data_IF_434664074006
#
_entry.id   IF_434664074006
#
_cell.length_a   1.000
_cell.length_b   1.000
_cell.length_c   1.000
_cell.angle_alpha   90.00
_cell.angle_beta   90.00
_cell.angle_gamma   90.00
#
_symmetry.space_group_name_H-M   'P 1'
#
loop_
_entity.id
_entity.type
_entity.pdbx_description
1 polymer ?
#
# COMPACT_ATOMS: atom_id res chain seq x y z
N UNK A 1 11.86 -29.81 3.88
CA UNK A 1 12.46 -28.67 3.81
C UNK A 1 11.26 -27.94 3.74
N UNK A 2 11.25 -26.51 4.59
CA UNK A 2 10.31 -25.70 4.11
C UNK A 2 10.30 -24.58 3.22
N UNK A 3 9.71 -24.12 2.42
CA UNK A 3 9.43 -23.66 0.96
C UNK A 3 9.81 -22.21 1.76
N UNK A 4 10.60 -21.03 1.20
CA UNK A 4 10.34 -20.34 1.56
C UNK A 4 9.92 -19.00 0.55
N UNK A 5 8.61 -18.49 0.71
CA UNK A 5 8.09 -17.44 -0.28
C UNK A 5 8.73 -15.59 -0.35
N UNK A 6 9.00 -15.56 -1.37
CA UNK A 6 9.95 -13.66 -1.42
C UNK A 6 8.63 -12.90 -1.59
N UNK A 7 8.35 -12.00 -0.71
CA UNK A 7 7.04 -11.07 -1.36
C UNK A 7 7.13 -9.81 -1.17
N UNK A 8 7.15 -9.45 -2.73
CA UNK A 8 7.74 -7.25 -2.32
C UNK A 8 6.14 -6.86 -2.12
N UNK A 9 5.61 -6.05 -1.22
CA UNK A 9 4.53 -5.93 -1.20
C UNK A 9 4.64 -4.50 -0.69
N UNK A 10 3.29 -3.55 -0.99
CA UNK A 10 2.43 -2.61 -0.45
C UNK A 10 2.11 -2.62 0.41
N UNK A 11 2.49 -1.71 1.60
CA UNK A 11 2.10 -1.51 2.89
C UNK A 11 0.02 -1.08 3.07
N UNK A 12 -0.28 -1.05 1.87
CA UNK A 12 -1.70 -1.09 1.99
C UNK A 12 -1.94 -2.31 2.44
N UNK A 13 -1.32 -3.77 1.65
CA UNK A 13 -1.77 -5.11 1.80
C UNK A 13 -0.76 -5.97 2.91
N UNK A 14 -0.11 -4.84 3.95
CA UNK A 14 0.87 -5.44 4.64
C UNK A 14 0.09 -6.39 5.55
N UNK A 15 -1.16 -5.79 6.38
CA UNK A 15 -1.93 -6.50 7.63
C UNK A 15 -2.24 -7.49 6.76
N UNK A 16 -3.07 -7.51 6.11
CA UNK A 16 -3.45 -9.24 4.94
C UNK A 16 -3.07 -10.15 5.03
N UNK A 17 -1.55 -9.92 4.30
CA UNK A 17 -0.54 -10.47 4.43
C UNK A 17 0.03 -11.18 5.79
N UNK A 18 0.31 -10.43 6.27
CA UNK A 18 0.66 -11.10 8.29
C UNK A 18 -0.95 -11.70 8.52
N UNK A 19 -1.82 -11.40 8.16
CA UNK A 19 -3.05 -12.07 8.87
C UNK A 19 -2.88 -13.17 7.97
N UNK A 20 -2.95 -14.00 6.68
CA UNK A 20 -2.80 -15.02 6.39
C UNK A 20 -1.40 -16.00 6.48
N UNK A 21 -0.62 -15.32 7.00
CA UNK A 21 0.58 -16.23 7.43
C UNK A 21 0.33 -17.25 7.88
N UNK A 22 0.10 -17.59 9.05
CA UNK A 22 -0.44 -18.41 9.63
C UNK A 22 -1.03 -19.53 9.04
N UNK A 23 -1.88 -19.45 8.61
CA UNK A 23 -3.07 -20.27 8.04
C UNK A 23 -2.33 -20.90 6.84
N UNK A 24 -1.49 -20.25 6.00
CA UNK A 24 -0.72 -20.19 4.74
C UNK A 24 0.17 -21.38 5.31
N UNK A 25 1.36 -21.14 6.19
CA UNK A 25 2.19 -22.38 7.28
C UNK A 25 1.54 -23.32 7.59
N UNK A 26 0.57 -23.50 8.05
CA UNK A 26 -0.30 -24.39 8.29
C UNK A 26 -1.20 -25.64 6.89
N UNK A 27 -1.06 -24.81 6.26
CA UNK A 27 -2.03 -25.63 4.75
C UNK A 27 -0.60 -26.09 3.95
N UNK A 28 0.49 -25.52 3.60
CA UNK A 28 1.53 -25.64 3.12
C UNK A 28 2.74 -26.09 3.44
N UNK A 29 2.72 -26.27 4.46
CA UNK A 29 4.14 -25.98 5.32
C UNK A 29 5.48 -24.43 4.83
N UNK A 30 4.76 -23.50 4.28
CA UNK A 30 5.65 -22.76 3.49
C UNK A 30 5.36 -21.48 4.42
N UNK A 31 6.67 -21.00 4.30
CA UNK A 31 6.73 -19.40 5.07
C UNK A 31 6.57 -18.08 4.37
N UNK A 32 6.81 -17.10 4.99
CA UNK A 32 6.68 -15.79 3.68
C UNK A 32 8.06 -15.25 4.52
N UNK A 33 8.88 -14.56 3.14
CA UNK A 33 10.06 -13.39 3.53
C UNK A 33 9.37 -12.78 2.93
N UNK A 34 8.65 -11.05 3.40
CA UNK A 34 8.16 -10.21 2.79
C UNK A 34 8.69 -8.72 3.34
N UNK A 35 9.13 -8.03 2.54
CA UNK A 35 9.22 -6.34 2.28
C UNK A 35 8.03 -6.09 1.87
N UNK A 36 8.11 -5.15 2.89
CA UNK A 36 6.92 -4.19 3.07
C UNK A 36 7.39 -2.56 2.78
N UNK A 37 6.64 -2.09 2.12
CA UNK A 37 6.90 -0.57 1.84
C UNK A 37 6.19 0.29 0.97
N UNK A 38 6.72 1.28 0.54
CA UNK A 38 5.84 2.22 -0.72
C UNK A 38 5.55 1.76 -2.06
N UNK A 39 5.19 1.49 -2.97
CA UNK A 39 5.04 0.79 -4.35
C UNK A 39 6.44 1.50 -4.89
N UNK A 40 6.73 2.48 -4.81
CA UNK A 40 7.88 3.70 -5.60
C UNK A 40 9.03 2.47 -4.99
N UNK A 41 9.02 2.35 -3.44
CA UNK A 41 10.37 1.32 -2.93
C UNK A 41 9.94 0.02 -3.28
N UNK A 42 8.87 -0.88 -3.63
CA UNK A 42 8.99 -2.18 -4.24
C UNK A 42 9.42 -2.52 -5.21
N UNK A 43 9.15 -1.60 -6.37
CA UNK A 43 9.42 -1.34 -7.44
C UNK A 43 10.90 -1.61 -7.64
N UNK A 44 11.97 -0.19 -7.15
CA UNK A 44 13.45 -0.14 -6.70
C UNK A 44 13.69 -1.71 -6.53
N UNK A 45 13.36 -2.31 -4.88
CA UNK A 45 13.20 -3.47 -4.65
C UNK A 45 13.46 -4.74 -5.81
N UNK A 46 12.37 -5.06 -6.72
CA UNK A 46 12.54 -5.84 -7.82
C UNK A 46 13.73 -5.41 -8.55
N UNK A 47 13.88 -4.19 -9.51
CA UNK A 47 14.69 -3.81 -10.22
C UNK A 47 16.61 -4.18 -10.05
N UNK A 48 16.32 -3.73 -8.32
CA UNK A 48 17.75 -4.18 -8.10
C UNK A 48 17.93 -5.56 -7.72
N UNK A 49 17.15 -6.42 -8.07
CA UNK A 49 17.68 -8.28 -8.22
C UNK A 49 16.99 -8.96 -6.72
N UNK A 50 16.26 -7.74 -5.73
CA UNK A 50 15.89 -8.54 -4.72
C UNK A 50 15.03 -9.96 -5.26
N UNK A 51 15.22 -11.21 -4.50
CA UNK A 51 14.47 -12.26 -4.53
C UNK A 51 12.66 -12.01 -4.94
N UNK A 52 11.87 -11.70 -5.40
CA UNK A 52 10.24 -11.94 -5.40
C UNK A 52 9.85 -13.02 -6.26
N UNK A 53 9.06 -13.88 -5.37
CA UNK A 53 8.19 -15.02 -6.02
C UNK A 53 6.68 -13.97 -6.52
N UNK A 54 6.35 -13.08 -5.54
CA UNK A 54 5.02 -12.77 -5.33
C UNK A 54 4.93 -11.24 -5.30
N UNK A 55 4.39 -10.49 -6.50
CA UNK A 55 4.40 -8.94 -6.02
C UNK A 55 3.01 -8.35 -5.86
N UNK A 56 2.76 -7.53 -4.63
CA UNK A 56 1.47 -6.98 -4.44
C UNK A 56 1.67 -5.45 -4.13
N UNK A 57 1.40 -4.93 -5.05
CA UNK A 57 1.54 -3.34 -5.49
C UNK A 57 0.39 -2.96 -6.19
N UNK A 58 0.12 -1.28 -6.66
CA UNK A 58 -1.13 -0.92 -7.57
C UNK A 58 -1.34 -1.65 -8.98
N UNK A 59 -2.89 -1.68 -9.50
CA UNK A 59 -2.31 -2.22 -10.49
C UNK A 59 -1.63 -1.56 -11.67
N UNK A 60 -2.01 -0.60 -11.72
CA UNK A 60 -0.84 0.44 -12.68
C UNK A 60 0.12 -0.03 -12.48
N UNK A 61 1.04 0.13 -11.45
CA UNK A 61 2.55 -0.61 -11.15
C UNK A 61 2.68 -2.19 -11.86
N UNK A 62 1.49 -2.88 -11.21
CA UNK A 62 1.96 -4.10 -12.10
C UNK A 62 1.65 -4.28 -13.49
N UNK A 63 0.53 -3.48 -13.91
CA UNK A 63 1.29 -3.40 -15.22
C UNK A 63 2.02 -2.65 -16.04
N UNK A 64 2.63 -1.60 -15.39
CA UNK A 64 4.43 -1.30 -15.68
C UNK A 64 4.99 -2.10 -16.19
N UNK A 65 5.27 -3.04 -14.86
CA UNK A 65 6.57 -3.57 -14.54
C UNK A 65 5.86 -5.66 -15.76
N UNK A 66 4.82 -5.32 -15.95
CA UNK A 66 4.60 -7.08 -16.78
C UNK A 66 4.98 -6.52 -18.36
N UNK A 67 4.63 -5.05 -18.86
CA UNK A 67 4.41 -4.46 -19.88
C UNK A 67 6.40 -4.76 -20.11
N UNK A 68 7.04 -4.12 -19.02
CA UNK A 68 8.84 -4.18 -19.36
C UNK A 68 9.02 -5.61 -18.64
N UNK A 69 8.25 -6.57 -19.05
CA UNK A 69 8.64 -8.46 -19.16
C UNK A 69 9.27 -8.12 -17.48
N UNK A 70 9.78 -7.66 -16.24
CA UNK A 70 9.64 -7.52 -15.04
C UNK A 70 8.85 -8.72 -14.21
N UNK A 71 7.66 -8.74 -14.71
CA UNK A 71 6.61 -9.08 -13.85
C UNK A 71 5.94 -10.93 -14.90
N UNK A 72 5.22 -12.11 -14.99
CA UNK A 72 4.37 -12.37 -15.41
C UNK A 72 2.94 -12.00 -15.37
N UNK A 73 2.97 -11.34 -16.82
CA UNK A 73 1.17 -10.49 -17.27
C UNK A 73 0.43 -11.72 -17.09
N UNK A 74 0.29 -13.07 -17.50
CA UNK A 74 -0.71 -13.84 -17.04
C UNK A 74 -1.24 -14.56 -15.93
N UNK A 75 -0.07 -14.12 -14.74
CA UNK A 75 -0.69 -14.13 -13.50
C UNK A 75 -1.45 -13.24 -12.57
N UNK A 76 -0.94 -11.79 -13.26
CA UNK A 76 -1.70 -10.67 -12.69
C UNK A 76 -3.09 -11.24 -12.18
N UNK A 77 -3.75 -10.82 -11.21
CA UNK A 77 -5.05 -11.03 -10.33
C UNK A 77 -5.11 -9.87 -9.75
N UNK A 78 -6.25 -9.38 -9.60
CA UNK A 78 -6.97 -7.84 -8.30
C UNK A 78 -7.46 -8.35 -7.25
N UNK A 79 -6.52 -7.83 -6.00
CA UNK A 79 -7.46 -8.25 -4.58
C UNK A 79 -8.27 -7.69 -4.10
N UNK A 80 -8.20 -6.11 -4.49
CA UNK A 80 -9.33 -5.34 -3.87
C UNK A 80 -9.18 -3.97 -4.03
N UNK A 81 -9.78 -3.13 -2.95
CA UNK A 81 -9.40 -1.51 -3.26
C UNK A 81 -9.05 -1.34 -1.84
N UNK A 82 -8.36 -0.10 -2.31
CA UNK A 82 -7.98 0.43 -1.21
C UNK A 82 -8.49 1.87 -0.96
N UNK A 83 -8.63 1.87 0.30
CA UNK A 83 -9.58 3.48 0.14
C UNK A 83 -8.72 4.52 1.06
N UNK A 84 -8.22 5.50 0.27
CA UNK A 84 -7.62 6.73 1.24
C UNK A 84 -9.20 7.56 2.47
N UNK A 85 -8.81 8.00 3.49
CA UNK A 85 -8.83 8.08 4.50
C UNK A 85 -8.93 9.57 5.99
N UNK A 86 -9.04 9.51 6.32
CA UNK A 86 -8.74 10.66 7.75
C UNK A 86 -8.54 9.92 8.81
N UNK A 87 -7.35 9.90 9.09
CA UNK A 87 -7.35 9.00 10.98
C UNK A 87 -7.12 9.87 12.07
N UNK A 88 -7.40 9.88 13.43
CA UNK A 88 -7.06 11.06 13.69
C UNK A 88 -6.74 9.28 15.40
N UNK A 89 -5.87 10.59 16.55
CA UNK A 89 -5.54 9.34 17.51
C UNK A 89 -6.83 8.82 18.13
N UNK A 90 -6.30 7.77 18.96
CA UNK A 90 -7.14 7.14 19.77
C UNK A 90 -8.23 8.18 21.13
N UNK A 91 -9.16 8.23 21.16
CA UNK A 91 -9.74 9.05 22.39
C UNK A 91 -10.14 10.42 21.39
N UNK A 92 -9.74 10.95 20.08
CA UNK A 92 -10.11 12.20 19.88
C UNK A 92 -11.65 11.98 19.39
N UNK A 93 -12.08 13.53 18.73
CA UNK A 93 -13.25 13.16 18.22
C UNK A 93 -12.95 13.16 16.43
N UNK A 94 -13.87 11.91 15.99
CA UNK A 94 -13.65 11.80 14.11
C UNK A 94 -14.39 13.14 13.53
N UNK A 95 -13.17 13.95 12.50
CA UNK A 95 -13.69 14.59 12.18
C UNK A 95 -14.64 14.54 10.98
N UNK A 96 -15.90 15.32 11.06
CA UNK A 96 -16.57 15.32 10.09
C UNK A 96 -15.75 15.05 8.33
N UNK A 97 -15.85 14.57 7.60
CA UNK A 97 -15.18 14.67 6.61
C UNK A 97 -16.23 14.56 5.17
N UNK A 98 -17.52 14.52 4.92
CA UNK A 98 -18.54 13.97 4.32
C UNK A 98 -18.64 14.92 3.54
N UNK A 99 -17.67 16.30 3.59
CA UNK A 99 -17.88 18.13 2.30
C UNK A 99 -16.37 17.75 2.35
N UNK A 100 -16.38 18.49 1.10
CA UNK A 100 -14.74 19.20 0.97
C UNK A 100 -14.38 20.87 1.79
N UNK A 101 -15.33 21.31 2.37
CA UNK A 101 -15.34 22.40 3.33
C UNK A 101 -14.77 20.94 4.65
N UNK A 102 -16.21 20.55 5.11
CA UNK A 102 -15.77 20.32 6.20
C UNK A 102 -13.99 19.34 6.37
N UNK A 103 -14.03 18.67 5.45
CA UNK A 103 -12.48 18.36 5.34
C UNK A 103 -11.33 19.20 5.63
N UNK A 104 -11.70 20.43 4.84
CA UNK A 104 -10.42 21.89 4.69
C UNK A 104 -10.62 22.22 6.27
N UNK A 105 -11.72 22.00 7.10
CA UNK A 105 -11.97 22.79 8.04
C UNK A 105 -11.37 21.41 9.26
N UNK A 106 -11.82 20.33 9.00
CA UNK A 106 -10.96 19.72 10.14
C UNK A 106 -9.22 19.55 10.49
N UNK A 107 -8.86 19.84 8.51
CA UNK A 107 -7.19 19.62 8.70
C UNK A 107 -7.31 21.10 9.23
N UNK A 108 -7.95 22.03 9.28
CA UNK A 108 -7.23 23.60 9.40
C UNK A 108 -7.41 23.35 11.16
N UNK A 109 -8.10 22.51 11.83
CA UNK A 109 -8.29 22.44 13.23
C UNK A 109 -8.02 21.59 13.82
N UNK A 110 -6.84 20.88 12.79
CA UNK A 110 -5.52 19.96 13.74
C UNK A 110 -4.00 20.34 13.87
N UNK A 111 -3.78 20.55 15.00
CA UNK A 111 -1.99 21.09 15.29
C UNK A 111 -1.20 20.49 14.33
N UNK A 112 -1.23 19.45 13.71
CA UNK A 112 0.07 18.56 13.23
C UNK A 112 -1.53 17.28 12.09
N UNK A 113 -1.26 17.73 10.71
CA UNK A 113 -1.59 16.25 9.49
C UNK A 113 -0.24 15.72 9.45
N UNK A 114 -0.73 14.28 9.71
CA UNK A 114 0.52 13.20 8.46
C UNK A 114 -0.12 12.85 7.44
N UNK A 115 0.66 13.00 6.51
CA UNK A 115 0.27 12.17 5.38
C UNK A 115 1.56 11.60 4.27
N UNK A 116 1.45 10.28 3.94
CA UNK A 116 2.68 9.45 3.15
C UNK A 116 3.72 10.33 2.22
N UNK A 117 4.43 10.39 1.45
CA UNK A 117 5.26 10.98 0.61
C UNK A 117 4.52 10.87 -0.76
N UNK A 118 4.29 12.28 -0.77
CA UNK A 118 3.35 12.42 -2.32
C UNK A 118 4.01 11.64 -3.73
N UNK A 119 5.30 11.48 -3.75
CA UNK A 119 6.09 11.04 -4.75
C UNK A 119 6.43 9.29 -4.69
N UNK A 120 6.69 9.04 -3.34
CA UNK A 120 6.97 7.91 -3.46
C UNK A 120 5.93 6.57 -2.89
N UNK A 121 5.18 7.39 -2.04
CA UNK A 121 3.56 6.33 -1.57
C UNK A 121 2.30 6.86 -2.16
N UNK A 122 1.56 5.87 -2.54
CA UNK A 122 0.03 5.34 -3.22
C UNK A 122 -0.82 6.64 -2.66
N UNK A 123 -0.59 6.45 -1.43
CA UNK A 123 -1.74 7.49 -0.38
C UNK A 123 -1.35 8.90 -0.36
N UNK A 124 -0.20 9.46 -0.68
CA UNK A 124 0.35 10.37 -0.48
C UNK A 124 0.30 11.10 -1.81
N UNK A 125 0.02 10.75 -3.10
CA UNK A 125 -0.35 12.08 -4.17
C UNK A 125 -1.74 11.59 -4.31
N UNK A 126 -2.86 11.37 -3.53
CA UNK A 126 -3.83 12.07 -3.50
C UNK A 126 -4.62 12.74 -2.63
N UNK A 127 -4.15 12.76 -1.64
CA UNK A 127 -3.94 13.46 -0.64
C UNK A 127 -3.40 15.10 -0.64
N UNK A 128 -2.23 15.30 -1.33
CA UNK A 128 -1.13 16.48 -1.84
C UNK A 128 -2.20 17.04 -3.06
N UNK A 129 -2.61 16.27 -3.66
CA UNK A 129 -3.85 16.64 -4.65
C UNK A 129 -5.12 16.83 -3.80
N UNK A 130 -5.71 16.76 -3.16
CA UNK A 130 -7.15 17.43 -2.61
C UNK A 130 -6.48 18.58 -1.51
N UNK A 131 -5.66 18.54 -0.89
CA UNK A 131 -5.22 19.62 0.04
C UNK A 131 -5.01 20.97 -1.33
N UNK A 132 -4.25 20.65 -2.38
CA UNK A 132 -4.34 22.06 -3.40
C UNK A 132 -5.92 22.25 -3.60
N UNK A 133 -6.86 21.71 -3.86
CA UNK A 133 -8.37 21.68 -4.13
C UNK A 133 -8.91 22.47 -3.15
N UNK A 134 -8.27 22.15 -1.77
CA UNK A 134 -9.43 22.30 -0.26
C UNK A 134 -9.02 24.12 0.04
N UNK A 135 -7.61 25.03 -0.94
CA UNK A 135 -7.20 26.27 -0.68
C UNK A 135 -6.23 25.98 0.88
#
# INVERSE_FOLDING_TARGET
MTTTLHLLCAGAAQGLVKALQPALAEATAATIAGRFGAVGAMKEALLAGEPCDLMIVTDKMVGELADAGALRADTRRALGRVRTGIAVRHGEPQPDGATPAARRDALRAADASYFPDPQRATAGSPFAAGMRELG
#
